data_IF_932247032223
#
_entry.id   IF_932247032223
#
_cell.length_a   1.000
_cell.length_b   1.000
_cell.length_c   1.000
_cell.angle_alpha   90.00
_cell.angle_beta   90.00
_cell.angle_gamma   90.00
#
_symmetry.space_group_name_H-M   'P 1'
#
loop_
_entity.id
_entity.type
_entity.pdbx_description
1 polymer ?
#
# COMPACT_ATOMS: atom_id res chain seq x y z
N UNK A 1 1.88 3.61 -17.70
CA UNK A 1 1.41 2.93 -18.38
C UNK A 1 1.64 0.99 -18.60
N UNK A 2 0.06 0.47 -17.98
CA UNK A 2 0.15 -1.18 -17.85
C UNK A 2 0.16 -1.66 -19.27
N UNK A 3 1.08 -1.40 -20.13
CA UNK A 3 0.65 -2.16 -21.70
C UNK A 3 1.35 -3.63 -21.42
N UNK A 4 1.14 -4.77 -22.29
CA UNK A 4 1.56 -6.13 -22.25
C UNK A 4 2.80 -5.93 -22.92
N UNK A 5 4.11 -6.05 -22.24
CA UNK A 5 5.10 -6.92 -22.72
C UNK A 5 5.18 -7.19 -24.15
N UNK A 6 5.63 -7.41 -25.63
CA UNK A 6 5.69 -8.24 -26.53
C UNK A 6 5.69 -9.57 -26.37
N UNK A 7 4.55 -10.42 -27.01
CA UNK A 7 4.41 -11.94 -26.42
C UNK A 7 3.77 -12.02 -25.00
N UNK A 8 3.66 -11.36 -24.13
CA UNK A 8 3.38 -11.43 -22.89
C UNK A 8 1.51 -11.73 -23.13
N UNK A 9 1.33 -12.92 -22.37
CA UNK A 9 0.25 -13.42 -22.94
C UNK A 9 -0.83 -12.54 -21.47
N UNK A 10 -1.94 -12.56 -21.47
CA UNK A 10 -3.22 -11.95 -20.63
C UNK A 10 -3.10 -12.59 -19.25
N UNK A 11 -2.40 -13.75 -18.91
CA UNK A 11 -2.30 -14.14 -17.71
C UNK A 11 -0.98 -13.99 -16.97
N UNK A 12 0.38 -13.99 -18.14
CA UNK A 12 1.52 -13.51 -17.80
C UNK A 12 1.58 -11.84 -17.43
N UNK A 13 0.84 -11.32 -18.05
CA UNK A 13 0.22 -9.79 -17.77
C UNK A 13 -0.56 -9.62 -16.30
N UNK A 14 -1.40 -10.33 -16.11
CA UNK A 14 -2.46 -9.95 -14.82
C UNK A 14 -1.45 -11.12 -13.23
N UNK A 15 -0.67 -11.77 -13.85
CA UNK A 15 0.23 -12.02 -12.59
C UNK A 15 1.72 -11.36 -12.21
N UNK A 16 1.87 -10.29 -13.22
CA UNK A 16 2.72 -9.28 -13.14
C UNK A 16 2.13 -8.11 -12.58
N UNK A 17 0.90 -8.17 -12.79
CA UNK A 17 0.52 -6.63 -12.09
C UNK A 17 0.19 -6.87 -10.49
N UNK A 18 -0.17 -8.39 -10.28
CA UNK A 18 -0.13 -8.63 -9.08
C UNK A 18 0.87 -8.71 -8.00
N UNK A 19 2.03 -8.88 -8.93
CA UNK A 19 3.58 -8.67 -8.37
C UNK A 19 3.97 -7.61 -7.88
N UNK A 20 3.53 -6.38 -8.77
CA UNK A 20 3.53 -4.95 -8.63
C UNK A 20 2.51 -4.00 -7.13
N UNK A 21 1.40 -4.92 -7.63
CA UNK A 21 0.52 -4.12 -6.55
C UNK A 21 1.40 -5.55 -4.95
N UNK A 22 1.59 -6.13 -5.05
CA UNK A 22 2.15 -7.07 -3.83
C UNK A 22 3.44 -5.69 -3.35
N UNK A 23 4.23 -5.43 -4.41
CA UNK A 23 5.02 -4.32 -4.29
C UNK A 23 4.90 -2.70 -3.55
N UNK A 24 3.91 -2.34 -4.39
CA UNK A 24 3.34 -1.04 -3.58
C UNK A 24 2.47 -1.44 -2.10
N UNK A 25 1.78 -2.36 -1.96
CA UNK A 25 1.41 -2.60 -0.65
C UNK A 25 2.90 -2.55 0.45
N UNK A 26 3.82 -3.55 0.34
CA UNK A 26 4.86 -3.71 1.22
C UNK A 26 5.53 -2.24 1.12
N UNK A 27 5.34 -1.52 0.37
CA UNK A 27 5.73 0.03 0.15
C UNK A 27 4.77 0.63 1.24
N UNK A 28 3.67 0.59 0.85
CA UNK A 28 2.53 1.51 1.41
C UNK A 28 2.60 1.27 2.93
N UNK A 29 2.76 -0.34 3.29
CA UNK A 29 3.20 -0.74 4.92
C UNK A 29 4.21 -0.36 5.53
N UNK A 30 5.32 -0.04 4.88
CA UNK A 30 6.38 0.49 5.54
C UNK A 30 6.23 2.05 5.77
N UNK A 31 5.76 3.05 5.26
CA UNK A 31 5.56 3.92 5.12
C UNK A 31 4.58 4.34 6.15
N UNK A 32 3.32 3.54 6.46
CA UNK A 32 2.10 3.39 7.40
C UNK A 32 3.24 3.22 9.19
N UNK A 33 3.88 2.24 8.80
CA UNK A 33 5.07 1.94 9.90
C UNK A 33 5.88 3.25 10.50
N UNK A 34 6.22 3.31 9.41
CA UNK A 34 7.54 4.57 9.38
C UNK A 34 6.58 6.06 10.03
N UNK A 35 5.66 6.23 9.35
CA UNK A 35 4.49 7.55 10.28
C UNK A 35 4.20 7.04 11.94
N UNK A 36 3.93 6.18 11.98
CA UNK A 36 3.33 5.30 13.22
C UNK A 36 4.56 5.45 14.26
N UNK A 37 5.57 5.45 14.02
CA UNK A 37 7.26 4.86 14.52
C UNK A 37 7.08 6.81 15.19
N UNK A 38 7.16 7.51 14.04
CA UNK A 38 7.28 9.05 14.17
C UNK A 38 6.85 9.66 15.12
N UNK A 39 4.83 8.98 14.66
CA UNK A 39 4.00 9.37 16.11
C UNK A 39 4.39 9.08 17.65
N UNK A 40 4.60 7.52 17.66
CA UNK A 40 5.07 7.39 18.89
C UNK A 40 6.39 8.29 19.09
N UNK A 41 7.05 8.69 18.36
CA UNK A 41 8.67 9.99 19.17
C UNK A 41 8.32 10.95 19.58
N UNK A 42 7.34 11.62 19.20
CA UNK A 42 6.65 12.91 18.96
C UNK A 42 5.91 12.61 20.20
N UNK A 43 5.08 12.10 20.62
CA UNK A 43 4.29 11.81 21.71
C UNK A 43 4.92 11.50 22.99
N UNK A 44 6.29 10.68 22.40
CA UNK A 44 7.66 11.16 24.20
C UNK A 44 7.67 11.97 24.28
N UNK A 45 7.72 12.93 23.13
CA UNK A 45 8.42 14.66 23.86
C UNK A 45 7.94 15.15 24.75
N UNK A 46 8.92 16.22 25.55
CA UNK A 46 8.19 17.13 26.71
C UNK A 46 8.76 18.53 26.57
N UNK A 47 7.53 18.92 26.15
CA UNK A 47 6.06 18.80 25.74
C UNK A 47 5.77 18.20 24.08
N UNK A 48 4.77 17.29 24.09
CA UNK A 48 4.67 16.84 22.83
C UNK A 48 4.42 18.12 21.89
N UNK A 49 4.76 17.59 20.50
CA UNK A 49 4.00 18.53 19.42
C UNK A 49 2.52 17.98 19.22
N UNK A 50 1.75 18.51 19.69
CA UNK A 50 0.49 17.71 19.27
C UNK A 50 0.02 18.20 17.73
N UNK A 51 0.31 19.27 17.16
CA UNK A 51 -0.20 20.12 15.77
C UNK A 51 0.44 19.05 15.02
N UNK A 52 2.04 18.60 15.04
CA UNK A 52 2.78 17.75 13.79
C UNK A 52 1.98 15.87 14.33
N UNK A 53 1.84 15.72 15.71
CA UNK A 53 1.09 14.39 15.73
C UNK A 53 -0.19 14.55 15.05
N UNK A 54 -1.23 14.99 15.13
CA UNK A 54 -2.38 14.92 14.93
C UNK A 54 -2.03 15.33 13.10
N UNK A 55 -1.34 16.56 12.67
CA UNK A 55 -1.23 16.22 10.98
C UNK A 55 -0.57 14.53 10.37
N UNK A 56 0.10 14.25 11.39
CA UNK A 56 1.22 12.75 10.95
C UNK A 56 -0.44 11.60 10.67
N UNK A 57 -1.19 11.92 12.19
CA UNK A 57 -2.25 10.86 12.16
C UNK A 57 -3.29 10.69 10.98
N UNK A 58 -3.50 12.14 10.61
CA UNK A 58 -4.48 11.96 9.73
C UNK A 58 -3.94 11.42 8.49
N UNK A 59 -2.31 11.89 8.47
CA UNK A 59 -1.53 11.13 6.99
C UNK A 59 -1.54 9.73 7.11
N UNK A 60 -1.47 9.15 8.55
CA UNK A 60 -1.15 7.76 8.55
C UNK A 60 -2.89 6.92 8.35
N UNK A 61 -3.84 7.65 8.77
CA UNK A 61 -5.05 7.06 8.31
C UNK A 61 -5.38 7.28 6.31
N UNK A 62 -4.94 8.07 6.07
CA UNK A 62 -4.88 7.95 4.48
C UNK A 62 -4.09 6.92 3.97
N UNK A 63 -2.88 6.74 4.52
CA UNK A 63 -2.09 5.51 4.17
C UNK A 63 -2.67 4.36 4.82
N UNK A 64 -3.31 4.04 5.77
CA UNK A 64 -3.98 3.03 5.67
C UNK A 64 -5.11 2.61 5.20
N UNK A 65 -6.15 3.55 4.51
CA UNK A 65 -7.03 3.64 3.80
C UNK A 65 -7.02 3.31 2.39
N UNK A 66 -5.57 3.60 1.72
CA UNK A 66 -5.37 3.21 0.32
C UNK A 66 -4.54 1.96 0.58
N UNK A 67 -3.78 1.54 1.57
CA UNK A 67 -3.56 0.14 1.63
C UNK A 67 -4.49 -0.94 1.77
N UNK A 68 -5.74 -0.47 2.56
CA UNK A 68 -7.11 -1.57 2.54
C UNK A 68 -7.23 -1.70 0.90
N UNK A 69 -7.65 -0.86 0.21
CA UNK A 69 -7.62 -0.53 -1.41
C UNK A 69 -7.01 -1.31 -2.15
N UNK A 70 -5.68 -1.58 -2.06
CA UNK A 70 -4.83 -2.04 -2.71
C UNK A 70 -4.64 -3.68 -2.80
N UNK A 71 -4.69 -4.04 -1.14
CA UNK A 71 -5.07 -4.90 -1.07
C UNK A 71 -6.35 -5.72 -1.47
N UNK A 72 -7.71 -5.15 -1.27
CA UNK A 72 -9.16 -5.73 -2.51
C UNK A 72 -8.44 -5.74 -3.61
N UNK A 73 -7.68 -4.87 -4.37
CA UNK A 73 -7.53 -5.08 -5.75
C UNK A 73 -6.61 -6.03 -5.84
N UNK A 74 -6.04 -6.42 -5.28
CA UNK A 74 -4.74 -7.11 -5.22
C UNK A 74 -5.58 -9.14 -5.24
N UNK A 75 -6.59 -9.00 -4.00
CA UNK A 75 -7.31 -10.02 -3.95
C UNK A 75 -8.45 -10.56 -4.62
N UNK A 76 -8.66 -9.27 -5.49
CA UNK A 76 -9.57 -9.46 -6.55
C UNK A 76 -9.21 -9.97 -8.17
N UNK A 77 -7.79 -9.07 -8.33
CA UNK A 77 -6.89 -9.55 -9.35
C UNK A 77 -6.17 -11.52 -8.85
N UNK A 78 -5.91 -11.65 -8.01
CA UNK A 78 -5.89 -13.04 -7.88
C UNK A 78 -6.88 -14.17 -7.79
N UNK A 79 -7.91 -13.64 -7.62
CA UNK A 79 -9.07 -14.41 -7.62
C UNK A 79 -9.10 -14.43 -9.03
N UNK A 80 -9.35 -13.64 -10.09
CA UNK A 80 -9.78 -13.70 -11.68
C UNK A 80 -8.35 -14.47 -11.98
N UNK A 81 -6.80 -14.56 -11.75
CA UNK A 81 -6.00 -15.31 -12.25
C UNK A 81 -6.21 -16.85 -12.02
N UNK A 82 -6.98 -16.93 -10.64
CA UNK A 82 -6.86 -18.18 -10.55
C UNK A 82 -8.28 -18.61 -10.97
N UNK A 83 -9.51 -18.42 -11.25
CA UNK A 83 -10.10 -18.72 -12.67
C UNK A 83 -9.82 -18.50 -14.22
N UNK A 84 -9.02 -18.15 -14.56
CA UNK A 84 -8.77 -17.74 -15.95
C UNK A 84 -7.33 -18.48 -16.57
N UNK A 85 -6.67 -18.92 -15.48
CA UNK A 85 -5.09 -18.98 -16.34
C UNK A 85 -4.77 -20.43 -16.15
#
# INVERSE_FOLDING_TARGET
MNSPLPGESGCELMERLAEDLRKSIKKTEKQAADLAHRIAVLEAQSPPDEQQIKALKQTLAVVEAKLEEERRALADLETVISENC
#
